data_IF_955658172815
#
_entry.id   IF_955658172815
#
_cell.length_a   1.000
_cell.length_b   1.000
_cell.length_c   1.000
_cell.angle_alpha   90.00
_cell.angle_beta   90.00
_cell.angle_gamma   90.00
#
_symmetry.space_group_name_H-M   'P 1'
#
loop_
_entity.id
_entity.type
_entity.pdbx_description
1 polymer ?
#
# COMPACT_ATOMS: atom_id res chain seq x y z
N UNK A 1 -32.00 -9.63 16.66
CA UNK A 1 -30.32 -8.97 17.23
C UNK A 1 -29.75 -10.81 17.19
N UNK A 2 -28.70 -10.46 16.31
CA UNK A 2 -27.72 -11.59 16.29
C UNK A 2 -26.44 -10.92 17.38
N UNK A 3 -26.54 -12.51 18.19
CA UNK A 3 -25.61 -12.78 19.14
C UNK A 3 -24.40 -12.41 19.07
N UNK A 4 -23.40 -11.90 20.25
CA UNK A 4 -21.59 -11.63 20.16
C UNK A 4 -21.19 -12.92 19.63
N UNK A 5 -21.59 -14.16 20.09
CA UNK A 5 -20.79 -15.22 19.70
C UNK A 5 -20.94 -16.08 18.19
N UNK A 6 -22.16 -15.59 17.77
CA UNK A 6 -22.46 -15.59 16.03
C UNK A 6 -21.54 -14.56 14.85
N UNK A 7 -21.35 -13.39 15.44
CA UNK A 7 -20.63 -12.52 14.67
C UNK A 7 -19.53 -12.76 15.25
N UNK A 8 -19.01 -12.96 15.91
CA UNK A 8 -17.61 -13.94 16.10
C UNK A 8 -16.97 -14.68 15.45
N UNK A 9 -17.88 -16.10 15.36
CA UNK A 9 -17.80 -17.01 14.42
C UNK A 9 -17.80 -16.38 12.84
N UNK A 10 -18.93 -15.33 12.50
CA UNK A 10 -18.74 -15.05 10.63
C UNK A 10 -17.48 -14.34 10.68
N UNK A 11 -17.01 -13.19 11.25
CA UNK A 11 -15.57 -13.21 11.28
C UNK A 11 -14.39 -13.82 11.54
N UNK A 12 -14.19 -14.87 12.24
CA UNK A 12 -13.48 -15.68 12.00
C UNK A 12 -13.31 -16.61 10.17
N UNK A 13 -14.77 -17.28 10.42
CA UNK A 13 -15.24 -17.95 9.19
C UNK A 13 -14.73 -17.40 7.90
N UNK A 14 -14.76 -16.03 7.67
CA UNK A 14 -14.21 -14.99 6.97
C UNK A 14 -13.43 -14.77 6.92
N UNK A 15 -12.37 -14.49 7.93
CA UNK A 15 -10.80 -13.96 7.80
C UNK A 15 -10.14 -15.38 7.44
N UNK A 16 -10.64 -16.87 7.79
CA UNK A 16 -9.97 -17.75 6.87
C UNK A 16 -10.09 -18.19 5.39
N UNK A 17 -11.47 -17.58 4.56
CA UNK A 17 -11.76 -17.68 3.70
C UNK A 17 -10.74 -16.69 2.89
N UNK A 18 -10.63 -15.58 3.08
CA UNK A 18 -9.66 -14.40 3.05
C UNK A 18 -8.62 -14.69 3.02
N UNK A 19 -7.61 -16.00 3.70
CA UNK A 19 -6.42 -16.03 3.35
C UNK A 19 -6.61 -16.84 2.05
N UNK A 20 -7.35 -17.51 1.48
CA UNK A 20 -7.55 -18.26 0.10
C UNK A 20 -6.97 -17.55 -1.14
N UNK A 21 -6.98 -16.17 -0.36
CA UNK A 21 -7.06 -15.44 -1.65
C UNK A 21 -5.66 -14.24 -1.77
N UNK A 22 -4.94 -13.60 -2.48
CA UNK A 22 -3.69 -13.23 -2.47
C UNK A 22 -4.18 -12.12 -1.55
N UNK A 23 -3.30 -11.36 -0.74
CA UNK A 23 -3.02 -10.02 -0.04
C UNK A 23 -3.14 -8.97 -1.60
N UNK A 24 -3.48 -7.96 -1.37
CA UNK A 24 -3.50 -6.72 -2.26
C UNK A 24 -2.98 -5.59 -1.44
N UNK A 25 -1.77 -5.36 -2.25
CA UNK A 25 -0.94 -4.04 -1.97
C UNK A 25 -0.80 -3.07 -2.97
N UNK A 26 -1.36 -1.73 -2.61
CA UNK A 26 -0.80 -0.67 -3.21
C UNK A 26 -0.03 0.59 -2.87
N UNK A 27 -0.01 1.83 -3.41
CA UNK A 27 0.68 2.79 -2.51
C UNK A 27 0.05 3.61 -2.65
N UNK A 28 0.10 4.86 -1.59
CA UNK A 28 -0.41 5.94 -1.00
C UNK A 28 -0.76 6.74 -2.20
N UNK A 29 -0.34 6.38 -3.45
CA UNK A 29 -0.91 7.45 -4.57
C UNK A 29 -2.50 7.36 -4.63
N UNK A 30 -2.49 5.46 -4.44
CA UNK A 30 -4.02 4.91 -4.63
C UNK A 30 -5.33 5.72 -4.06
N UNK A 31 -4.87 6.60 -3.36
CA UNK A 31 -6.08 7.73 -2.34
C UNK A 31 -6.83 7.20 -2.39
N UNK A 32 -7.11 6.15 -1.57
CA UNK A 32 -8.27 5.10 -0.91
C UNK A 32 -7.97 5.99 0.28
N UNK A 33 -9.54 5.88 0.95
CA UNK A 33 -9.70 6.63 2.18
C UNK A 33 -9.21 5.08 3.28
N UNK A 34 -8.65 5.42 4.70
CA UNK A 34 -8.28 4.54 5.32
C UNK A 34 -9.70 3.16 5.67
N UNK A 35 -10.88 3.81 6.11
CA UNK A 35 -11.75 3.02 5.91
C UNK A 35 -12.17 2.14 5.21
N UNK A 36 -11.96 2.22 3.69
CA UNK A 36 -11.92 1.40 2.31
C UNK A 36 -10.96 0.23 2.62
N UNK A 37 -9.12 0.85 3.12
CA UNK A 37 -8.35 0.05 3.54
C UNK A 37 -8.42 -1.05 4.35
N UNK A 38 -9.11 -0.63 5.19
CA UNK A 38 -10.12 -1.62 6.15
C UNK A 38 -10.62 -2.73 5.95
N UNK A 39 -11.67 -2.29 5.13
CA UNK A 39 -12.54 -3.00 5.46
C UNK A 39 -12.31 -3.82 3.94
N UNK A 40 -11.49 -3.76 3.45
CA UNK A 40 -10.96 -4.31 1.95
C UNK A 40 -9.42 -5.62 2.16
N UNK A 41 -9.07 -4.91 3.28
CA UNK A 41 -7.71 -5.42 4.31
C UNK A 41 -6.72 -5.23 2.88
N UNK A 42 -6.67 -3.70 2.02
CA UNK A 42 -5.62 -3.16 1.21
C UNK A 42 -4.32 -2.68 1.76
N UNK A 43 -3.35 -3.68 1.79
CA UNK A 43 -2.20 -2.66 2.47
C UNK A 43 -1.92 -1.85 1.58
N UNK A 44 -1.69 -0.54 2.36
CA UNK A 44 -1.16 0.75 1.40
C UNK A 44 0.16 1.31 1.65
N UNK A 45 1.33 1.23 1.07
CA UNK A 45 2.65 1.11 1.22
C UNK A 45 3.06 2.91 0.98
N UNK A 46 3.42 3.20 1.84
CA UNK A 46 3.68 5.10 2.30
C UNK A 46 4.49 5.72 0.99
N UNK A 47 4.35 6.65 0.21
CA UNK A 47 5.66 7.39 -0.50
C UNK A 47 6.55 8.36 0.61
N UNK A 48 7.44 8.93 0.44
CA UNK A 48 8.17 10.08 0.72
C UNK A 48 7.95 11.09 -0.15
N UNK A 49 7.74 11.97 0.81
CA UNK A 49 7.66 13.84 0.07
C UNK A 49 8.97 14.62 0.48
N UNK A 50 9.46 14.77 0.14
CA UNK A 50 11.25 15.89 0.29
C UNK A 50 10.56 17.58 0.61
N UNK A 51 10.17 18.23 1.19
CA UNK A 51 10.07 19.80 1.09
C UNK A 51 11.19 20.21 1.47
N UNK A 52 11.60 21.38 1.25
CA UNK A 52 12.92 22.11 0.85
C UNK A 52 14.19 21.29 1.78
N UNK A 53 14.58 20.53 1.13
CA UNK A 53 15.65 19.23 1.82
C UNK A 53 15.27 18.21 2.50
N UNK A 54 13.95 17.96 3.40
CA UNK A 54 13.77 17.53 4.48
C UNK A 54 12.92 16.41 4.23
N UNK A 55 12.97 15.62 4.21
CA UNK A 55 11.87 13.78 3.90
C UNK A 55 10.99 13.57 5.10
N UNK A 56 9.72 13.87 4.67
CA UNK A 56 8.63 13.15 5.10
C UNK A 56 8.29 11.69 4.45
N UNK A 57 8.18 10.57 5.62
CA UNK A 57 7.39 9.58 5.09
C UNK A 57 5.89 9.62 5.64
N UNK A 58 5.09 9.49 4.96
CA UNK A 58 3.30 9.98 4.77
C UNK A 58 3.34 8.33 5.93
N UNK A 59 2.30 8.65 7.26
CA UNK A 59 1.75 7.99 8.37
C UNK A 59 3.06 7.78 8.81
N UNK A 60 4.59 7.71 9.18
CA UNK A 60 4.95 6.93 10.07
C UNK A 60 5.89 8.20 10.43
N UNK A 61 6.44 9.18 9.98
CA UNK A 61 7.00 10.35 10.56
C UNK A 61 6.01 11.85 10.33
N UNK A 62 5.35 11.54 9.24
CA UNK A 62 4.33 13.10 9.41
C UNK A 62 2.84 12.35 8.97
N UNK A 63 1.55 13.05 9.72
CA UNK A 63 0.16 12.69 9.45
C UNK A 63 0.11 13.03 8.08
N UNK A 64 -0.93 12.79 7.89
CA UNK A 64 -1.54 13.19 6.15
C UNK A 64 -2.15 14.62 7.01
N UNK A 65 -2.60 15.12 7.93
CA UNK A 65 -3.06 16.53 7.74
C UNK A 65 -2.30 17.19 8.21
N UNK A 66 -1.35 16.84 8.92
CA UNK A 66 -0.10 17.95 8.71
C UNK A 66 0.99 17.92 7.59
N UNK A 67 1.16 17.08 6.66
CA UNK A 67 2.16 16.96 5.19
C UNK A 67 1.15 18.05 4.75
N UNK A 68 -0.49 17.77 4.58
CA UNK A 68 -1.42 18.98 4.04
C UNK A 68 -1.43 20.13 4.10
N UNK A 69 -0.78 20.62 5.90
CA UNK A 69 -0.77 21.54 5.95
C UNK A 69 0.57 22.49 5.64
N UNK A 70 1.60 21.47 5.46
CA UNK A 70 3.03 21.82 5.04
C UNK A 70 3.20 22.29 3.66
N UNK A 71 2.32 21.59 3.11
CA UNK A 71 1.92 21.69 1.49
C UNK A 71 1.16 23.02 1.14
N UNK A 72 0.28 23.58 1.79
CA UNK A 72 -0.18 24.57 1.71
C UNK A 72 -0.01 25.96 2.15
N UNK A 73 0.93 25.84 3.12
CA UNK A 73 2.06 26.72 4.00
C UNK A 73 3.13 26.82 3.07
N UNK A 74 3.95 25.99 2.33
CA UNK A 74 5.17 26.08 1.89
C UNK A 74 5.06 26.21 0.29
N UNK A 75 5.76 27.36 0.10
CA UNK A 75 6.09 28.10 -1.15
C UNK A 75 7.44 27.37 -2.58
N UNK A 76 8.25 26.78 -0.93
CA UNK A 76 9.43 25.95 -2.15
C UNK A 76 8.99 24.61 -2.63
N UNK A 77 10.52 24.24 -3.09
CA UNK A 77 10.67 23.07 -4.04
C UNK A 77 9.69 21.97 -3.03
N UNK A 78 9.05 21.22 -3.86
CA UNK A 78 8.44 20.02 -2.92
C UNK A 78 8.64 18.60 -4.48
N UNK A 79 9.22 17.56 -3.96
CA UNK A 79 9.90 16.16 -5.02
C UNK A 79 9.53 15.23 -4.17
N UNK A 80 8.54 13.92 -4.49
CA UNK A 80 8.45 13.08 -4.19
C UNK A 80 9.36 12.32 -4.73
N UNK A 81 9.09 10.55 -3.98
CA UNK A 81 10.13 9.45 -4.39
C UNK A 81 8.68 8.43 -4.68
N UNK A 82 9.38 7.68 -5.86
CA UNK A 82 9.05 6.26 -5.65
C UNK A 82 8.94 5.34 -4.22
N UNK A 83 8.18 4.35 -3.86
CA UNK A 83 8.18 3.72 -2.66
C UNK A 83 9.64 3.01 -3.01
N UNK A 84 9.94 2.96 -1.60
CA UNK A 84 11.56 2.40 -1.02
C UNK A 84 11.37 0.78 -1.56
N UNK A 85 12.19 0.38 -2.08
CA UNK A 85 11.84 -1.45 -2.61
C UNK A 85 12.07 -2.09 -0.92
N UNK A 86 12.98 -1.32 -0.25
CA UNK A 86 12.95 -2.49 0.89
C UNK A 86 11.80 -2.33 1.74
N UNK A 87 11.04 -1.08 2.14
CA UNK A 87 9.36 -1.34 2.38
C UNK A 87 8.90 -1.82 1.86
N UNK A 88 8.68 -1.84 0.19
CA UNK A 88 8.27 -2.57 -0.25
C UNK A 88 8.33 -4.53 0.16
N UNK A 89 9.67 -5.00 -0.05
CA UNK A 89 10.12 -5.91 0.35
C UNK A 89 9.69 -7.01 1.70
N UNK A 90 9.43 -5.93 2.98
CA UNK A 90 8.79 -5.98 4.02
C UNK A 90 7.93 -5.98 4.08
N UNK A 91 6.96 -5.42 3.52
CA UNK A 91 5.57 -5.41 3.24
C UNK A 91 4.79 -7.10 3.10
N UNK A 92 5.69 -6.90 1.59
CA UNK A 92 6.07 -8.44 0.99
C UNK A 92 5.90 -9.71 1.47
N UNK A 93 6.77 -9.76 2.58
CA UNK A 93 7.39 -10.51 3.46
C UNK A 93 6.52 -10.94 4.25
N UNK A 94 6.28 -10.10 5.19
CA UNK A 94 4.88 -10.23 6.15
C UNK A 94 3.74 -10.66 5.54
N UNK A 95 3.65 -10.71 4.39
CA UNK A 95 2.36 -11.47 3.95
C UNK A 95 2.46 -12.49 3.40
N UNK A 96 4.08 -12.87 2.72
CA UNK A 96 4.67 -14.43 2.76
C UNK A 96 4.49 -15.16 3.61
N UNK A 97 4.86 -14.41 5.02
CA UNK A 97 5.07 -15.42 6.29
C UNK A 97 3.06 -15.81 6.53
N UNK A 98 2.58 -15.65 6.17
CA UNK A 98 0.68 -15.74 6.27
C UNK A 98 0.66 -16.84 5.06
N UNK A 99 1.07 -17.59 4.42
CA UNK A 99 1.43 -18.23 3.95
C UNK A 99 0.03 -17.77 2.46
N UNK A 100 0.26 -15.97 2.45
CA UNK A 100 -0.54 -15.94 1.18
C UNK A 100 0.45 -14.97 0.44
N UNK A 101 -0.01 -15.09 -0.73
CA UNK A 101 0.43 -14.58 -1.88
C UNK A 101 -0.02 -12.83 -2.32
N UNK A 102 0.61 -12.13 -3.26
CA UNK A 102 0.63 -10.67 -2.88
C UNK A 102 0.51 -10.13 -4.31
N UNK A 103 -0.52 -9.82 -4.61
CA UNK A 103 -1.32 -8.54 -5.97
C UNK A 103 -0.50 -7.23 -5.80
N UNK A 104 0.49 -6.40 -6.31
CA UNK A 104 0.87 -5.14 -5.79
C UNK A 104 0.20 -4.30 -6.97
N UNK A 105 -0.58 -3.50 -6.83
CA UNK A 105 -1.06 -2.59 -8.11
C UNK A 105 -0.12 -1.44 -7.53
N UNK A 106 0.58 -1.20 -8.73
CA UNK A 106 1.01 0.73 -8.45
C UNK A 106 0.69 1.31 -10.03
N UNK A 107 0.95 2.79 -9.50
CA UNK A 107 1.73 4.13 -10.86
C UNK A 107 2.09 3.10 -11.87
N UNK A 108 1.45 3.86 -13.20
CA UNK A 108 2.44 3.72 -14.18
C UNK A 108 3.67 4.08 -14.28
N UNK A 109 4.25 2.81 -15.00
CA UNK A 109 5.62 3.14 -15.20
C UNK A 109 6.18 4.90 -15.38
N UNK A 110 5.73 5.72 -16.37
CA UNK A 110 4.98 6.85 -17.04
C UNK A 110 5.67 7.91 -15.87
N UNK A 111 4.96 7.70 -14.50
CA UNK A 111 5.09 8.86 -13.44
C UNK A 111 6.00 8.02 -12.56
N UNK A 112 6.02 6.82 -12.60
CA UNK A 112 7.10 6.41 -11.07
C UNK A 112 7.48 5.31 -11.34
N UNK A 113 9.04 5.32 -10.87
CA UNK A 113 9.50 3.97 -10.88
C UNK A 113 9.12 2.83 -9.72
N UNK A 114 7.89 3.09 -9.14
CA UNK A 114 8.05 2.27 -7.95
C UNK A 114 7.74 0.66 -8.07
N UNK A 115 7.07 0.78 -9.19
CA UNK A 115 6.53 -0.88 -10.11
C UNK A 115 8.20 -1.55 -10.36
N UNK A 116 9.16 -0.78 -10.70
CA UNK A 116 10.46 -1.21 -11.01
C UNK A 116 11.13 -1.15 -9.25
N UNK A 117 10.40 -0.59 -8.43
CA UNK A 117 11.23 -0.77 -7.31
C UNK A 117 10.23 -2.16 -6.58
N UNK A 118 8.84 -2.49 -7.04
CA UNK A 118 8.56 -3.54 -6.89
C UNK A 118 8.89 -4.84 -7.51
N UNK A 119 9.56 -4.93 -8.53
CA UNK A 119 10.19 -5.61 -9.09
C UNK A 119 11.96 -6.21 -8.29
N UNK A 120 12.30 -5.39 -8.03
CA UNK A 120 13.31 -5.33 -6.77
C UNK A 120 12.59 -6.16 -5.96
N UNK A 121 11.78 -5.13 -5.00
CA UNK A 121 11.61 -5.93 -3.84
C UNK A 121 11.16 -7.51 -3.93
N UNK A 122 10.46 -7.61 -5.09
CA UNK A 122 10.28 -9.01 -4.98
C UNK A 122 11.63 -9.57 -5.00
N UNK A 123 12.42 -9.29 -5.86
CA UNK A 123 13.72 -10.30 -5.42
C UNK A 123 14.33 -10.25 -4.38
N UNK A 124 13.57 -9.87 -3.13
CA UNK A 124 14.75 -9.73 -2.24
C UNK A 124 13.85 -10.62 -1.38
N UNK A 125 12.69 -11.12 -1.70
CA UNK A 125 11.71 -12.26 -0.88
C UNK A 125 11.93 -13.49 -1.17
N UNK A 126 11.47 -13.93 0.13
CA UNK A 126 12.04 -15.63 -0.23
C UNK A 126 11.19 -16.25 -0.87
N UNK A 127 9.70 -16.23 -1.48
CA UNK A 127 9.01 -16.69 -2.20
C UNK A 127 8.99 -15.41 -3.76
N UNK A 128 9.27 -14.75 -4.61
CA UNK A 128 9.25 -14.13 -5.16
C UNK A 128 8.12 -14.52 -6.60
N UNK A 129 7.96 -16.27 -6.62
CA UNK A 129 7.06 -16.33 -7.78
C UNK A 129 5.78 -16.17 -6.99
N UNK A 130 5.51 -15.84 -5.73
CA UNK A 130 4.25 -15.39 -5.01
C UNK A 130 3.77 -14.39 -5.12
N UNK A 131 4.07 -13.04 -5.79
CA UNK A 131 4.18 -12.00 -5.90
C UNK A 131 3.99 -11.12 -6.69
N UNK A 132 2.97 -10.70 -7.16
CA UNK A 132 2.77 -10.33 -9.04
C UNK A 132 2.46 -9.07 -8.78
N UNK A 133 2.91 -8.22 -10.00
CA UNK A 133 2.92 -6.80 -9.73
C UNK A 133 2.49 -6.43 -11.06
N UNK A 134 1.29 -5.76 -10.82
CA UNK A 134 0.55 -5.28 -11.86
C UNK A 134 0.54 -3.44 -12.04
N UNK A 135 0.51 -3.24 -13.18
CA UNK A 135 0.64 -1.92 -13.69
C UNK A 135 -1.18 -1.33 -14.12
N UNK A 136 -1.35 -0.54 -12.78
CA UNK A 136 -2.37 -0.14 -12.65
C UNK A 136 -3.42 0.78 -13.69
N UNK A 137 -2.24 1.08 -14.55
CA UNK A 137 -2.61 1.87 -15.84
C UNK A 137 -3.69 3.81 -15.59
N UNK A 138 -3.80 3.97 -14.25
CA UNK A 138 -4.84 4.85 -14.14
C UNK A 138 -4.04 5.49 -12.34
N UNK A 139 -4.49 6.37 -12.12
CA UNK A 139 -3.87 7.26 -10.55
C UNK A 139 -4.99 7.81 -9.82
N UNK A 140 -4.64 7.92 -8.75
CA UNK A 140 -5.73 8.34 -7.77
C UNK A 140 -6.99 7.80 -7.01
N UNK A 141 -8.12 7.82 -6.79
CA UNK A 141 -8.88 7.08 -6.84
C UNK A 141 -9.33 5.58 -7.68
N UNK A 142 -8.95 6.00 -8.68
CA UNK A 142 -9.00 4.91 -9.76
C UNK A 142 -8.14 3.99 -9.63
N UNK A 143 -7.08 4.35 -8.81
CA UNK A 143 -5.87 2.91 -8.94
C UNK A 143 -6.52 2.31 -7.45
N UNK A 144 -6.69 3.08 -7.01
CA UNK A 144 -7.35 2.52 -6.01
C UNK A 144 -8.92 1.46 -5.37
N UNK A 145 -9.54 2.03 -6.41
CA UNK A 145 -10.94 1.10 -7.01
C UNK A 145 -10.34 0.28 -7.12
N UNK A 146 -9.47 0.27 -8.32
CA UNK A 146 -9.13 -1.16 -9.26
C UNK A 146 -8.23 -2.43 -8.21
N UNK A 147 -7.59 -1.43 -7.04
CA UNK A 147 -7.04 -2.50 -6.01
C UNK A 147 -7.93 -3.15 -4.91
#
# INVERSE_FOLDING_TARGET
MISGRLRSLIRTDRRRSLLNYPAIVSESSCSLPESLQDQFHIRVVPHSVNINGQEYVEGINISDADLRKLLHANTGKVTTSAVNPRLLAETFESILRQDRSVIFVGLPTRFSCTLQNAQIARQMCSRPEQIFIYDGKCIGINLGKLA
#
